data_IF_157658780507
#
_entry.id   IF_157658780507
#
_cell.length_a   1.000
_cell.length_b   1.000
_cell.length_c   1.000
_cell.angle_alpha   90.00
_cell.angle_beta   90.00
_cell.angle_gamma   90.00
#
_symmetry.space_group_name_H-M   'P 1'
#
loop_
_entity.id
_entity.type
_entity.pdbx_description
1 polymer ?
#
# COMPACT_ATOMS: atom_id res chain seq x y z
N UNK A 1 13.57 -6.85 14.09
CA UNK A 1 13.05 -5.94 13.32
C UNK A 1 12.18 -5.77 12.89
N UNK A 2 11.29 -5.01 13.39
CA UNK A 2 10.42 -4.77 12.45
C UNK A 2 10.12 -4.41 10.96
N UNK A 3 9.16 -5.62 9.82
CA UNK A 3 8.99 -5.16 8.71
C UNK A 3 8.05 -3.71 8.36
N UNK A 4 8.57 -3.06 7.36
CA UNK A 4 7.93 -1.95 6.67
C UNK A 4 7.55 -2.34 5.69
N UNK A 5 6.25 -1.68 5.18
CA UNK A 5 5.08 -2.12 3.80
C UNK A 5 4.98 -1.14 3.14
N UNK A 6 4.80 -1.08 1.75
CA UNK A 6 4.28 0.24 0.87
C UNK A 6 2.96 -0.65 0.54
N UNK A 7 1.85 0.68 0.16
CA UNK A 7 0.46 0.36 -0.40
C UNK A 7 0.99 0.64 -2.06
N UNK A 8 0.75 -0.51 -2.93
CA UNK A 8 0.53 -0.04 -4.27
C UNK A 8 -0.46 -0.56 -4.52
N UNK A 9 -1.37 0.48 -6.19
CA UNK A 9 -1.91 -0.01 -6.89
C UNK A 9 -1.86 -0.18 -8.39
N UNK A 10 -2.40 -1.29 -8.98
CA UNK A 10 -2.11 -1.55 -10.23
C UNK A 10 -2.74 -0.78 -11.00
N UNK A 11 -1.87 0.41 -12.02
CA UNK A 11 -2.26 1.08 -12.95
C UNK A 11 -1.74 0.83 -14.47
N UNK A 12 -2.38 1.78 -14.86
CA UNK A 12 -1.78 1.22 -16.77
C UNK A 12 -0.56 1.05 -16.70
N UNK A 13 0.34 1.52 -16.39
CA UNK A 13 1.90 1.45 -16.55
C UNK A 13 2.42 0.78 -15.74
N UNK A 14 1.38 0.07 -14.67
CA UNK A 14 1.75 -1.26 -14.14
C UNK A 14 1.72 -0.53 -12.77
N UNK A 15 2.62 -0.88 -11.04
CA UNK A 15 2.04 -0.59 -9.62
C UNK A 15 3.05 0.48 -9.81
N UNK A 16 1.78 0.96 -8.88
CA UNK A 16 2.23 2.54 -8.42
C UNK A 16 1.80 2.72 -7.01
N UNK A 17 2.78 3.24 -6.09
CA UNK A 17 1.92 4.03 -4.83
C UNK A 17 1.02 4.49 -4.90
N UNK A 18 -0.27 4.49 -3.83
CA UNK A 18 -1.32 4.83 -3.82
C UNK A 18 -0.95 6.44 -3.65
N UNK A 19 0.02 6.82 -2.93
CA UNK A 19 0.36 7.99 -2.09
C UNK A 19 1.34 8.09 -2.09
N UNK A 20 2.34 9.41 -2.01
CA UNK A 20 3.71 9.44 -1.76
C UNK A 20 3.94 9.30 -0.12
N UNK A 21 2.93 9.20 0.54
CA UNK A 21 3.39 8.91 2.35
C UNK A 21 2.69 7.62 1.97
N UNK A 22 2.68 6.29 1.25
CA UNK A 22 2.26 5.02 1.81
C UNK A 22 3.77 4.14 1.52
N UNK A 23 4.45 4.91 2.68
CA UNK A 23 5.37 3.71 2.35
C UNK A 23 5.86 3.98 4.01
N UNK A 24 7.18 3.14 4.61
CA UNK A 24 6.83 2.80 5.97
C UNK A 24 6.17 2.75 6.66
N UNK A 25 5.02 1.68 6.68
CA UNK A 25 4.54 1.41 7.28
C UNK A 25 4.33 0.24 8.09
N UNK A 26 4.01 0.12 8.94
CA UNK A 26 3.72 -1.17 10.07
C UNK A 26 2.57 -2.00 9.57
N UNK A 27 3.10 -3.38 9.90
CA UNK A 27 1.73 -4.36 9.34
C UNK A 27 0.46 -3.49 9.82
N UNK A 28 -0.39 -3.10 11.13
CA UNK A 28 -1.43 -2.23 10.96
C UNK A 28 -1.55 -1.13 10.32
N UNK A 29 -0.67 -0.11 10.45
CA UNK A 29 -0.81 1.14 9.29
C UNK A 29 -1.05 0.95 8.00
N UNK A 30 -0.30 -0.69 7.27
CA UNK A 30 -0.71 -0.87 6.10
C UNK A 30 -1.64 -1.62 5.43
N UNK A 31 -2.45 -1.95 6.65
CA UNK A 31 -3.93 -2.39 6.72
C UNK A 31 -4.48 -1.58 7.21
N UNK A 32 -4.30 -0.32 7.98
CA UNK A 32 -5.29 0.59 8.13
C UNK A 32 -5.32 1.50 6.72
N UNK A 33 -4.46 1.55 5.72
CA UNK A 33 -4.72 2.44 4.70
C UNK A 33 -5.28 1.75 3.77
N UNK A 34 -4.66 0.16 3.73
CA UNK A 34 -5.40 -0.65 2.41
C UNK A 34 -7.02 -1.05 2.81
N UNK A 35 -7.42 -0.30 4.21
CA UNK A 35 -8.90 -0.66 4.23
C UNK A 35 -9.19 1.16 4.01
N UNK A 36 -8.38 1.76 3.97
CA UNK A 36 -9.30 3.07 4.11
C UNK A 36 -9.23 2.97 2.33
N UNK A 37 -8.25 2.77 1.35
CA UNK A 37 -8.72 3.11 -0.18
C UNK A 37 -9.75 1.79 -0.72
N UNK A 38 -9.90 1.15 0.34
CA UNK A 38 -11.19 -0.09 -0.19
C UNK A 38 -12.32 0.94 0.03
N UNK A 39 -12.61 1.60 1.02
CA UNK A 39 -13.66 2.52 1.52
C UNK A 39 -13.53 3.63 0.61
N UNK A 40 -12.47 4.27 -0.36
CA UNK A 40 -13.12 5.28 -0.60
C UNK A 40 -13.30 4.54 -2.50
N UNK A 41 -13.21 3.50 -2.65
CA UNK A 41 -13.84 2.86 -3.66
C UNK A 41 -12.57 1.84 -4.55
N UNK A 42 -11.71 1.88 -4.24
CA UNK A 42 -10.60 1.40 -5.16
C UNK A 42 -10.89 -0.60 -5.11
N UNK A 43 -10.26 -0.42 -6.27
CA UNK A 43 -10.36 -2.15 -6.29
C UNK A 43 -9.75 -3.07 -5.53
N UNK A 44 -9.71 -3.47 -4.20
CA UNK A 44 -8.85 -4.87 -3.71
C UNK A 44 -8.08 -5.54 -4.23
N UNK A 45 -8.63 -5.95 -5.76
CA UNK A 45 -7.99 -6.64 -6.61
C UNK A 45 -6.71 -6.00 -7.10
N UNK A 46 -6.82 -4.88 -7.18
CA UNK A 46 -5.92 -4.11 -7.59
C UNK A 46 -5.05 -2.99 -6.59
N UNK A 47 -4.98 -3.78 -5.25
CA UNK A 47 -4.07 -2.99 -4.40
C UNK A 47 -3.10 -4.11 -3.47
N UNK A 48 -1.87 -3.66 -3.67
CA UNK A 48 -1.13 -4.68 -2.46
C UNK A 48 -0.24 -3.77 -1.34
N UNK A 49 -0.05 -4.44 -0.36
CA UNK A 49 0.78 -4.32 0.77
C UNK A 49 1.96 -5.16 0.39
N UNK A 50 3.25 -4.93 0.17
CA UNK A 50 4.62 -5.24 -0.05
C UNK A 50 5.35 -4.80 1.03
N UNK A 51 6.69 -5.47 1.12
CA UNK A 51 7.80 -5.00 1.95
C UNK A 51 8.55 -4.19 1.16
N UNK A 52 8.78 -2.83 2.14
CA UNK A 52 9.17 -1.53 1.46
C UNK A 52 11.01 -1.62 1.51
N UNK A 53 11.71 -1.94 0.46
CA UNK A 53 12.75 -2.47 0.59
C UNK A 53 13.94 -1.13 0.05
N UNK A 54 13.18 0.19 0.95
CA UNK A 54 13.93 1.50 0.93
C UNK A 54 15.01 2.01 2.26
N UNK A 55 13.64 0.89 3.62
CA UNK A 55 14.65 1.08 4.57
C UNK A 55 15.79 0.90 5.66
#
# INVERSE_FOLDING_TARGET
MDKLYRIEELQTAGWELIADDAVKLNKEQAKARLDAAIAEGLNPNRLRAIPDRNV
#
